data_IF_392644203256
#
_entry.id   IF_392644203256
#
_cell.length_a   1.000
_cell.length_b   1.000
_cell.length_c   1.000
_cell.angle_alpha   90.00
_cell.angle_beta   90.00
_cell.angle_gamma   90.00
#
_symmetry.space_group_name_H-M   'P 1'
#
loop_
_entity.id
_entity.type
_entity.pdbx_description
1 polymer ?
#
# COMPACT_ATOMS: atom_id res chain seq x y z
N UNK A 1 8.86 50.44 41.77
CA UNK A 1 7.62 50.19 42.14
C UNK A 1 6.83 50.69 40.54
N UNK A 2 7.30 49.88 39.35
CA UNK A 2 7.15 49.81 38.41
C UNK A 2 7.57 48.51 37.39
N UNK A 3 6.38 47.86 37.78
CA UNK A 3 6.43 46.07 37.60
C UNK A 3 4.97 45.74 37.15
N UNK A 4 3.83 46.69 37.10
CA UNK A 4 2.45 46.04 37.46
C UNK A 4 2.09 46.73 35.70
N UNK A 5 2.48 47.42 35.14
CA UNK A 5 1.89 48.17 34.11
C UNK A 5 2.13 47.28 32.73
N UNK A 6 2.53 46.09 32.31
CA UNK A 6 2.86 45.54 30.93
C UNK A 6 2.14 44.03 31.23
N UNK A 7 1.82 43.78 32.53
CA UNK A 7 1.15 42.60 32.84
C UNK A 7 -0.88 43.05 32.47
N UNK A 8 -1.02 44.30 32.15
CA UNK A 8 -2.47 44.42 32.25
C UNK A 8 -3.13 44.87 31.17
N UNK A 9 -2.28 44.69 30.11
CA UNK A 9 -2.28 44.73 28.24
C UNK A 9 -2.67 43.71 27.93
N UNK A 10 -2.36 42.76 28.63
CA UNK A 10 -2.90 41.25 28.17
C UNK A 10 -4.66 41.46 28.43
N UNK A 11 -5.08 41.76 29.52
CA UNK A 11 -6.76 41.38 29.79
C UNK A 11 -7.69 41.72 29.40
N UNK A 12 -7.68 42.54 28.40
CA UNK A 12 -8.54 43.06 26.99
C UNK A 12 -8.71 42.20 25.82
N UNK A 13 -8.83 40.82 25.97
CA UNK A 13 -9.55 40.14 24.90
C UNK A 13 -10.88 39.39 25.48
N UNK A 14 -11.81 40.42 25.25
CA UNK A 14 -13.29 39.54 25.41
C UNK A 14 -13.78 38.42 25.23
N UNK A 15 -14.24 37.46 25.46
CA UNK A 15 -14.42 35.75 25.06
C UNK A 15 -14.71 35.89 23.58
N UNK A 16 -13.26 35.61 23.01
CA UNK A 16 -13.86 35.23 21.52
C UNK A 16 -12.60 34.33 21.28
N UNK A 17 -13.22 33.10 21.14
CA UNK A 17 -12.14 31.78 20.77
C UNK A 17 -12.54 31.55 19.48
N UNK A 18 -11.44 31.20 18.86
CA UNK A 18 -11.01 30.35 17.70
C UNK A 18 -11.74 28.70 18.00
N UNK A 19 -12.89 28.89 16.67
CA UNK A 19 -13.94 27.53 16.37
C UNK A 19 -12.95 26.42 15.48
N UNK A 20 -11.94 25.96 16.61
CA UNK A 20 -11.16 24.76 16.00
C UNK A 20 -12.02 23.94 14.87
N UNK A 21 -13.02 23.42 14.62
CA UNK A 21 -13.61 22.92 13.87
C UNK A 21 -13.49 23.46 12.21
N UNK A 22 -13.46 24.45 12.40
CA UNK A 22 -13.02 25.20 10.95
C UNK A 22 -11.73 25.25 10.66
N UNK A 23 -11.11 24.88 11.50
CA UNK A 23 -9.42 24.99 11.12
C UNK A 23 -8.76 23.46 10.20
N UNK A 24 -8.45 24.21 8.97
CA UNK A 24 -7.99 22.51 7.89
C UNK A 24 -6.55 22.61 7.93
N UNK A 25 -5.93 21.46 8.40
CA UNK A 25 -4.90 21.48 8.55
C UNK A 25 -3.57 21.29 7.53
N UNK A 26 -3.97 21.01 6.59
CA UNK A 26 -2.99 21.56 5.30
C UNK A 26 -3.14 22.62 4.49
N UNK A 27 -4.00 23.46 5.03
CA UNK A 27 -4.42 24.59 4.92
C UNK A 27 -4.53 25.99 6.43
N UNK A 28 -3.35 25.60 7.30
CA UNK A 28 -4.15 26.16 8.67
C UNK A 28 -3.87 27.51 9.03
N UNK A 29 -2.88 28.71 8.05
CA UNK A 29 -2.90 29.82 8.20
C UNK A 29 -3.97 30.23 7.64
N UNK A 30 -4.59 30.00 6.13
CA UNK A 30 -5.79 30.44 5.68
C UNK A 30 -6.99 30.39 6.60
N UNK A 31 -7.14 29.08 6.81
CA UNK A 31 -8.37 29.07 8.01
C UNK A 31 -8.60 29.66 9.28
N UNK A 32 -7.26 29.64 9.71
CA UNK A 32 -6.79 30.35 10.85
C UNK A 32 -7.07 32.29 10.93
N UNK A 33 -6.33 32.85 9.56
CA UNK A 33 -7.19 33.87 9.22
C UNK A 33 -8.54 34.70 8.97
N UNK A 34 -9.50 33.55 8.49
CA UNK A 34 -10.23 33.91 8.00
C UNK A 34 -11.55 33.57 9.25
N UNK A 35 -11.30 32.54 10.12
CA UNK A 35 -11.80 32.16 11.47
C UNK A 35 -11.34 33.83 12.47
N UNK A 36 -10.45 33.68 12.28
CA UNK A 36 -9.97 35.26 13.01
C UNK A 36 -11.03 36.40 12.64
N UNK A 37 -11.02 36.91 11.22
CA UNK A 37 -11.48 37.78 10.72
C UNK A 37 -13.06 37.80 11.56
N UNK A 38 -14.11 36.02 11.10
CA UNK A 38 -15.12 36.09 11.77
C UNK A 38 -15.74 36.65 13.05
N UNK A 39 -14.31 35.80 13.65
CA UNK A 39 -14.77 36.38 15.40
C UNK A 39 -14.16 37.64 15.58
N UNK A 40 -13.77 38.48 14.97
CA UNK A 40 -12.86 39.76 15.13
C UNK A 40 -12.07 40.13 15.94
N UNK A 41 -11.18 38.63 16.07
CA UNK A 41 -9.77 38.57 16.29
C UNK A 41 -8.59 39.32 15.78
N UNK A 42 -9.03 39.81 14.36
CA UNK A 42 -8.15 40.68 13.61
C UNK A 42 -9.12 41.04 12.69
N UNK A 43 -8.62 41.93 12.60
CA UNK A 43 -9.82 43.41 11.77
C UNK A 43 -9.08 43.27 10.09
N UNK A 44 -9.90 43.49 9.33
CA UNK A 44 -10.31 43.24 7.86
C UNK A 44 -8.54 43.66 7.10
N UNK A 45 -8.26 44.97 7.91
CA UNK A 45 -7.35 46.02 7.44
C UNK A 45 -5.82 45.26 7.68
N UNK A 46 -6.01 44.63 8.79
CA UNK A 46 -4.77 43.59 8.99
C UNK A 46 -4.65 42.42 8.35
N UNK A 47 -5.36 41.75 8.39
CA UNK A 47 -6.00 40.67 7.22
C UNK A 47 -5.25 40.93 6.00
N UNK A 48 -5.92 41.91 5.60
CA UNK A 48 -5.30 42.34 3.87
C UNK A 48 -3.51 42.46 4.31
N UNK A 49 -3.09 42.97 5.16
CA UNK A 49 -1.54 43.51 5.69
C UNK A 49 -0.85 42.02 5.29
N UNK A 50 -1.41 41.42 5.83
CA UNK A 50 -0.52 39.77 5.99
C UNK A 50 -0.74 39.31 4.49
N UNK A 51 -1.63 39.55 3.95
CA UNK A 51 -1.81 39.07 2.55
C UNK A 51 -1.19 39.41 1.74
N UNK A 52 -0.53 40.88 1.93
CA UNK A 52 0.47 41.77 0.94
C UNK A 52 1.98 41.26 1.60
N UNK A 53 1.94 41.16 2.83
CA UNK A 53 3.21 40.31 3.21
C UNK A 53 3.39 38.98 2.59
N UNK A 54 2.50 38.39 2.75
CA UNK A 54 2.87 37.18 1.60
C UNK A 54 3.37 36.79 0.29
N UNK A 55 2.76 38.21 -0.53
CA UNK A 55 2.93 38.73 -1.74
C UNK A 55 4.32 39.30 -2.02
N UNK A 56 4.81 39.30 -1.09
CA UNK A 56 5.96 40.35 -1.13
C UNK A 56 6.80 39.13 -0.94
N UNK A 57 6.73 37.87 -0.05
CA UNK A 57 7.52 36.88 0.16
C UNK A 57 7.40 35.94 -1.11
N UNK A 58 6.55 36.17 -1.34
CA UNK A 58 6.12 35.17 -2.85
C UNK A 58 6.98 36.03 -3.91
N UNK A 59 7.07 37.00 -3.98
CA UNK A 59 7.81 37.92 -5.23
C UNK A 59 9.55 37.15 -4.99
N UNK A 60 10.02 37.49 -4.12
CA UNK A 60 11.09 37.25 -3.68
C UNK A 60 11.24 35.62 -3.92
N UNK A 61 10.56 34.64 -3.78
CA UNK A 61 10.72 33.18 -4.04
C UNK A 61 11.19 33.16 -5.54
N UNK A 62 10.05 34.03 -6.19
CA UNK A 62 9.68 33.84 -7.59
C UNK A 62 11.00 34.11 -8.11
N UNK A 63 11.85 35.44 -7.95
CA UNK A 63 12.98 35.87 -8.13
C UNK A 63 14.10 34.92 -7.81
N UNK A 64 14.12 34.29 -6.71
CA UNK A 64 14.85 32.75 -6.58
C UNK A 64 15.02 31.77 -7.29
N UNK A 65 13.51 31.60 -7.53
CA UNK A 65 13.51 30.15 -8.34
C UNK A 65 13.76 30.62 -10.01
N UNK A 66 13.40 31.95 -10.13
CA UNK A 66 14.53 32.07 -11.85
C UNK A 66 15.69 32.89 -11.56
N UNK A 67 16.45 32.28 -10.92
CA UNK A 67 17.61 32.72 -10.51
C UNK A 67 18.24 33.92 -10.45
N UNK A 68 17.28 35.20 -10.94
CA UNK A 68 17.51 36.39 -10.75
C UNK A 68 17.31 36.63 -12.63
N UNK A 69 16.93 36.07 -13.54
CA UNK A 69 17.01 36.20 -14.64
C UNK A 69 15.70 36.78 -15.02
N UNK A 70 14.52 36.35 -14.21
CA UNK A 70 12.96 36.66 -14.46
C UNK A 70 12.18 37.14 -13.26
N UNK A 71 11.49 38.07 -13.43
CA UNK A 71 10.47 38.58 -12.52
C UNK A 71 8.94 37.73 -12.84
N UNK A 72 8.97 37.38 -13.91
CA UNK A 72 7.25 36.31 -13.75
C UNK A 72 7.78 34.66 -14.58
N UNK A 73 6.86 34.08 -14.38
CA UNK A 73 6.99 32.58 -14.10
C UNK A 73 5.09 32.14 -14.33
N UNK A 74 5.32 31.06 -15.20
CA UNK A 74 3.45 30.95 -15.25
C UNK A 74 2.52 31.26 -14.14
N UNK A 75 1.31 31.11 -14.33
CA UNK A 75 0.45 30.92 -13.18
C UNK A 75 0.77 29.67 -12.25
N UNK A 76 0.89 28.47 -13.03
CA UNK A 76 0.91 27.32 -12.28
C UNK A 76 1.75 27.27 -11.45
N UNK A 77 3.34 27.61 -11.63
CA UNK A 77 4.73 27.91 -11.00
C UNK A 77 3.96 28.65 -10.01
N UNK A 78 3.39 29.95 -10.11
CA UNK A 78 3.53 31.02 -9.18
C UNK A 78 2.49 30.73 -7.89
N UNK A 79 1.18 29.68 -8.49
CA UNK A 79 0.31 28.61 -7.45
C UNK A 79 1.32 27.83 -6.27
N UNK A 80 2.17 27.18 -7.20
CA UNK A 80 2.58 26.35 -6.64
C UNK A 80 3.43 26.96 -5.58
N UNK A 81 4.55 27.54 -6.01
CA UNK A 81 5.70 28.36 -5.00
C UNK A 81 4.41 29.40 -3.68
N UNK A 82 3.90 29.61 -4.13
CA UNK A 82 2.77 30.21 -3.30
C UNK A 82 1.92 29.74 -2.33
N UNK A 83 1.95 28.13 -3.09
CA UNK A 83 1.05 26.62 -1.71
C UNK A 83 2.49 26.03 -1.42
N UNK A 84 4.02 26.45 -1.26
CA UNK A 84 4.90 26.16 -0.76
C UNK A 84 5.66 26.91 0.05
N UNK A 85 4.98 28.41 0.12
CA UNK A 85 5.35 29.25 1.25
C UNK A 85 4.00 29.08 2.20
N UNK A 86 3.38 28.62 1.84
CA UNK A 86 1.88 28.90 2.65
C UNK A 86 2.45 27.45 3.50
N UNK A 87 2.70 26.37 2.85
CA UNK A 87 3.19 25.34 3.85
C UNK A 87 4.17 25.76 5.21
N UNK A 88 4.86 26.59 4.54
CA UNK A 88 6.27 26.56 5.38
C UNK A 88 5.60 27.60 6.77
N UNK A 89 4.45 28.18 6.43
CA UNK A 89 3.83 28.99 7.47
C UNK A 89 3.04 28.68 8.53
N UNK A 90 2.73 27.45 7.68
CA UNK A 90 1.32 26.42 8.47
C UNK A 90 2.56 25.66 9.50
N UNK A 91 3.52 25.06 9.19
CA UNK A 91 4.64 24.63 9.55
C UNK A 91 4.77 25.41 11.19
N UNK A 92 5.37 26.70 10.90
CA UNK A 92 5.32 27.43 12.02
C UNK A 92 4.18 27.89 12.93
N UNK A 93 2.91 27.92 12.64
CA UNK A 93 2.36 28.15 12.85
C UNK A 93 1.43 27.60 13.94
N UNK A 94 1.73 26.00 12.83
CA UNK A 94 1.29 24.29 14.05
C UNK A 94 2.62 24.44 15.29
N UNK A 95 3.16 25.04 15.46
CA UNK A 95 3.85 24.84 16.56
C UNK A 95 3.18 25.55 17.72
N UNK A 96 2.56 26.44 17.64
CA UNK A 96 1.71 27.34 19.03
C UNK A 96 0.88 26.07 19.58
N UNK A 97 1.04 26.30 20.88
CA UNK A 97 -0.24 25.53 21.25
C UNK A 97 -2.05 25.49 21.35
N UNK A 98 -2.10 26.65 20.94
CA UNK A 98 -3.10 27.15 20.53
C UNK A 98 -3.74 27.98 19.41
N UNK A 99 -4.47 28.01 18.53
CA UNK A 99 -5.17 28.85 17.54
C UNK A 99 -4.82 30.50 18.01
N UNK A 100 -5.17 31.17 18.79
CA UNK A 100 -5.43 32.23 19.33
C UNK A 100 -3.08 32.48 19.21
N UNK A 101 -2.81 31.73 19.80
CA UNK A 101 -0.99 32.33 20.08
C UNK A 101 -0.73 32.24 18.69
N UNK A 102 -0.81 31.56 18.10
CA UNK A 102 -0.40 31.42 16.50
C UNK A 102 -0.90 32.74 15.49
N UNK A 103 -2.70 33.14 15.58
CA UNK A 103 -2.96 34.35 15.00
C UNK A 103 -2.23 35.58 16.07
N UNK A 104 -1.98 35.45 16.96
CA UNK A 104 -1.42 36.46 17.57
C UNK A 104 0.02 36.68 16.96
N UNK A 105 1.02 35.64 17.07
CA UNK A 105 2.08 35.71 15.97
C UNK A 105 1.60 36.28 14.84
N UNK A 106 1.14 35.91 13.52
CA UNK A 106 1.00 36.42 12.72
C UNK A 106 0.08 38.18 12.61
N UNK A 107 0.30 38.59 13.32
CA UNK A 107 -0.74 39.91 14.02
C UNK A 107 0.58 40.49 13.95
N UNK A 108 1.26 40.01 15.58
CA UNK A 108 2.92 40.81 15.79
C UNK A 108 3.99 40.58 14.73
N UNK A 109 4.45 39.55 14.44
CA UNK A 109 5.35 39.11 13.51
C UNK A 109 5.50 39.79 11.89
N UNK A 110 6.35 39.83 11.59
CA UNK A 110 6.75 39.64 10.43
C UNK A 110 6.66 38.39 9.57
N UNK A 111 5.60 38.44 8.53
CA UNK A 111 5.63 37.47 7.50
C UNK A 111 6.75 36.48 6.94
N UNK A 112 7.68 37.06 6.76
CA UNK A 112 8.86 36.71 6.18
C UNK A 112 9.91 36.24 7.11
N UNK A 113 9.55 36.79 7.71
CA UNK A 113 10.41 35.76 9.48
C UNK A 113 9.64 34.39 10.08
N UNK A 114 8.42 34.76 9.76
CA UNK A 114 7.22 33.34 10.01
C UNK A 114 7.84 32.34 8.94
N UNK A 115 8.15 32.88 8.00
CA UNK A 115 8.19 31.81 6.26
C UNK A 115 9.34 31.54 6.80
N UNK A 116 10.52 32.26 7.34
CA UNK A 116 11.41 31.52 7.27
C UNK A 116 12.45 30.61 8.32
N UNK A 117 11.50 31.03 9.27
CA UNK A 117 11.62 29.91 10.55
C UNK A 117 10.84 28.63 10.25
N UNK A 118 9.55 28.81 9.38
CA UNK A 118 8.84 27.57 9.04
C UNK A 118 9.91 26.58 7.89
N UNK A 119 10.45 27.33 7.11
CA UNK A 119 11.63 26.46 6.69
C UNK A 119 12.46 25.77 7.15
N UNK A 120 12.92 26.05 8.12
CA UNK A 120 13.87 25.86 9.18
C UNK A 120 13.32 24.69 9.91
N UNK A 121 12.00 24.57 10.42
CA UNK A 121 11.18 23.72 10.67
C UNK A 121 11.06 22.45 9.90
N UNK A 122 10.45 22.74 8.73
CA UNK A 122 10.63 21.51 7.36
C UNK A 122 11.84 20.95 7.31
N UNK A 123 12.92 21.41 7.54
CA UNK A 123 14.68 21.49 7.23
C UNK A 123 14.96 20.36 8.35
N UNK A 124 14.13 20.57 9.73
CA UNK A 124 14.73 19.69 10.68
C UNK A 124 13.84 18.57 11.13
N UNK A 125 12.42 18.63 10.52
CA UNK A 125 11.60 17.54 10.32
C UNK A 125 12.16 16.71 9.26
N UNK A 126 12.96 16.82 7.97
CA UNK A 126 13.50 16.45 6.77
C UNK A 126 14.75 15.62 6.91
N UNK A 127 15.52 16.13 8.03
CA UNK A 127 16.73 15.46 8.45
C UNK A 127 16.06 14.42 9.96
N UNK A 128 15.08 14.81 10.24
CA UNK A 128 14.88 13.46 11.28
C UNK A 128 13.96 12.57 10.37
N UNK A 129 13.59 12.65 9.52
CA UNK A 129 12.53 11.85 8.54
C UNK A 129 13.83 10.79 7.47
N UNK A 130 15.15 11.38 7.26
CA UNK A 130 15.95 10.97 6.41
C UNK A 130 16.72 9.93 7.98
N UNK A 131 16.91 10.11 8.46
CA UNK A 131 17.18 9.51 9.85
C UNK A 131 16.51 8.28 10.41
N UNK A 132 15.04 8.50 10.23
CA UNK A 132 14.28 7.55 10.85
C UNK A 132 14.45 6.41 9.46
N UNK A 133 14.45 6.74 8.24
CA UNK A 133 14.37 6.34 6.99
C UNK A 133 15.86 5.32 7.26
N UNK A 134 16.89 5.60 7.56
CA UNK A 134 18.19 5.06 8.16
C UNK A 134 17.90 3.74 8.68
N UNK A 135 17.15 3.91 9.88
CA UNK A 135 16.65 2.82 11.02
C UNK A 135 15.71 2.01 10.18
N UNK A 136 14.38 2.24 9.32
CA UNK A 136 13.85 1.28 8.46
C UNK A 136 14.71 0.62 7.63
N UNK A 137 15.64 1.22 7.32
CA UNK A 137 16.58 0.03 5.78
C UNK A 137 17.50 -0.86 6.64
N UNK A 138 17.85 -0.44 8.19
CA UNK A 138 18.47 -1.14 8.73
C UNK A 138 17.31 -3.15 9.13
N UNK A 139 16.48 -2.68 9.95
CA UNK A 139 15.15 -3.52 10.36
C UNK A 139 15.00 -4.07 8.98
N UNK A 140 14.81 -3.51 7.95
CA UNK A 140 13.91 -3.94 6.50
C UNK A 140 13.97 -5.61 6.53
N UNK A 141 12.52 -6.46 6.22
CA UNK A 141 12.38 -7.83 6.36
C UNK A 141 12.77 -7.96 5.31
N UNK A 142 13.27 -9.21 5.33
CA UNK A 142 13.43 -10.31 4.38
C UNK A 142 12.26 -10.83 3.92
N UNK A 143 11.51 -10.34 2.71
CA UNK A 143 10.23 -11.21 1.98
C UNK A 143 9.66 -10.32 1.11
N UNK A 144 8.96 -11.56 -0.07
CA UNK A 144 9.24 -11.13 -1.02
C UNK A 144 7.94 -10.52 -1.65
N UNK A 145 7.66 -9.00 -0.64
CA UNK A 145 6.72 -8.09 -1.32
C UNK A 145 6.97 -7.18 -2.02
N UNK A 146 6.77 -6.93 -2.64
CA UNK A 146 7.31 -5.69 -3.77
C UNK A 146 7.31 -4.38 -3.38
N UNK A 147 5.70 -4.52 -2.98
CA UNK A 147 5.71 -2.95 -2.84
C UNK A 147 6.28 -2.54 -1.13
N UNK A 148 6.33 -3.35 -0.47
CA UNK A 148 7.46 -2.81 0.74
C UNK A 148 8.62 -3.13 0.17
N UNK A 149 9.31 -3.83 -0.54
CA UNK A 149 10.64 -3.57 -1.14
C UNK A 149 10.75 -2.73 -2.14
N UNK A 150 9.97 -1.98 -2.96
CA UNK A 150 9.94 -0.87 -3.67
C UNK A 150 9.86 0.37 -3.12
N UNK A 151 9.05 0.29 -1.77
CA UNK A 151 8.78 1.88 -1.36
C UNK A 151 9.92 1.95 -0.40
N UNK A 152 10.45 1.00 0.06
CA UNK A 152 11.85 1.11 1.19
C UNK A 152 13.48 1.34 0.30
N UNK A 153 13.56 0.83 -0.75
CA UNK A 153 14.86 0.65 -1.78
C UNK A 153 14.73 1.17 -2.77
N UNK A 154 13.84 2.14 -3.28
CA UNK A 154 13.76 3.06 -4.25
C UNK A 154 12.40 4.26 -4.48
N UNK A 155 11.17 3.88 -3.97
CA UNK A 155 10.53 5.07 -3.45
C UNK A 155 11.10 6.08 -2.87
N UNK A 156 11.39 5.65 -1.57
CA UNK A 156 11.91 6.67 -0.39
C UNK A 156 13.03 7.19 -0.29
N UNK A 157 13.64 6.60 -1.54
CA UNK A 157 15.63 7.07 -1.59
C UNK A 157 14.81 8.73 -2.82
N UNK A 158 14.21 7.95 -3.63
CA UNK A 158 13.55 8.92 -4.85
C UNK A 158 13.46 10.41 -4.36
N UNK A 159 12.47 10.64 -3.47
CA UNK A 159 11.30 11.28 -2.16
C UNK A 159 12.60 12.28 -1.44
N UNK A 160 13.98 11.46 -0.83
CA UNK A 160 14.84 12.27 0.01
C UNK A 160 15.54 12.40 -0.79
N UNK A 161 16.10 12.32 -2.39
CA UNK A 161 17.05 12.48 -2.84
C UNK A 161 16.64 14.11 -3.94
N UNK A 162 15.31 14.13 -4.03
CA UNK A 162 14.63 15.30 -5.08
C UNK A 162 13.63 16.04 -4.07
N UNK A 163 13.28 15.87 -2.81
CA UNK A 163 12.45 17.07 -2.28
C UNK A 163 12.85 18.32 -2.18
N UNK A 164 12.33 19.86 -2.72
CA UNK A 164 12.68 21.06 -2.59
C UNK A 164 11.46 21.03 -1.30
N UNK A 165 12.85 21.44 0.08
CA UNK A 165 12.36 22.20 0.83
C UNK A 165 11.73 23.73 0.62
N UNK A 166 11.85 24.64 -0.47
CA UNK A 166 11.90 25.74 -0.79
C UNK A 166 10.35 26.24 -1.67
N UNK A 167 10.95 25.49 -2.85
CA UNK A 167 9.68 25.70 -4.21
C UNK A 167 8.54 24.79 -4.03
N UNK A 168 8.75 23.29 -3.50
CA UNK A 168 8.03 22.42 -3.50
C UNK A 168 7.68 21.58 -2.36
N UNK A 169 7.25 22.47 -1.08
CA UNK A 169 7.64 21.83 0.55
C UNK A 169 6.50 20.89 0.55
N UNK A 170 5.03 21.49 -0.07
CA UNK A 170 3.57 20.82 -0.06
C UNK A 170 3.60 19.35 -0.81
N UNK A 171 4.48 19.43 -1.86
CA UNK A 171 4.83 17.82 -2.53
C UNK A 171 5.13 16.77 -2.15
N UNK A 172 4.14 15.58 -1.82
CA UNK A 172 4.12 14.50 -1.59
C UNK A 172 4.72 13.50 -2.76
N UNK A 173 5.52 12.21 -2.35
CA UNK A 173 5.13 11.65 -3.31
C UNK A 173 4.48 10.40 -3.74
N UNK A 174 3.89 10.31 -5.23
CA UNK A 174 2.88 9.71 -5.75
C UNK A 174 3.17 8.73 -5.75
N UNK A 175 4.16 7.84 -5.49
CA UNK A 175 4.59 6.61 -5.72
C UNK A 175 5.17 5.59 -4.68
N UNK A 176 3.97 5.36 -3.62
CA UNK A 176 4.18 4.91 -2.54
C UNK A 176 3.33 4.01 -2.75
N UNK A 177 3.04 2.56 -2.63
CA UNK A 177 2.83 1.65 -3.65
C UNK A 177 2.27 0.36 -2.02
N UNK A 178 3.76 0.86 -1.03
CA UNK A 178 2.88 -0.33 0.16
C UNK A 178 2.14 0.95 1.20
N UNK A 179 1.17 0.26 1.41
CA UNK A 179 -0.10 0.87 2.11
C UNK A 179 0.46 0.36 3.51
N UNK A 180 -0.11 1.74 4.67
CA UNK A 180 0.00 1.39 6.31
C UNK A 180 -1.04 1.06 6.81
N UNK A 181 -1.32 0.10 7.76
CA UNK A 181 -2.12 -0.29 8.43
C UNK A 181 -3.06 1.18 9.30
N UNK A 182 -2.13 1.95 9.38
CA UNK A 182 -2.95 3.23 9.54
C UNK A 182 -2.51 4.29 8.95
N UNK A 183 -3.13 4.82 8.02
CA UNK A 183 -2.60 6.32 7.32
C UNK A 183 -3.43 7.52 7.62
N UNK A 184 -2.55 8.62 7.42
CA UNK A 184 -3.53 9.75 7.58
C UNK A 184 -3.22 11.09 6.24
N UNK A 185 -3.58 10.41 5.90
CA UNK A 185 -3.21 11.23 3.78
C UNK A 185 -3.95 12.73 4.26
N UNK A 186 -4.37 13.27 5.19
CA UNK A 186 -4.50 15.02 5.00
C UNK A 186 -3.17 15.43 5.64
N UNK A 187 -2.18 14.84 5.87
CA UNK A 187 -0.65 15.65 5.72
C UNK A 187 -0.41 15.44 4.69
N UNK A 188 0.73 16.41 4.68
CA UNK A 188 1.15 16.56 2.65
C UNK A 188 2.64 16.77 3.19
N UNK A 189 3.54 16.84 2.11
CA UNK A 189 4.87 17.14 1.76
C UNK A 189 5.83 16.07 3.34
N UNK A 190 6.71 16.78 3.90
CA UNK A 190 7.66 16.00 4.79
C UNK A 190 6.82 15.66 5.94
N UNK A 191 5.62 16.08 6.22
CA UNK A 191 4.77 15.80 7.39
C UNK A 191 4.15 14.47 6.82
N UNK A 192 3.59 14.68 6.12
CA UNK A 192 3.09 12.87 5.66
C UNK A 192 4.20 12.03 5.56
N UNK A 193 5.23 12.19 5.14
CA UNK A 193 6.60 11.74 4.75
C UNK A 193 7.22 10.85 6.35
N UNK A 194 7.38 11.70 7.04
CA UNK A 194 7.93 11.81 8.35
C UNK A 194 7.10 10.54 9.37
N UNK A 195 5.69 10.60 9.32
CA UNK A 195 4.70 10.06 9.72
C UNK A 195 4.95 8.44 9.24
N UNK A 196 4.92 8.27 7.41
CA UNK A 196 4.70 7.54 7.37
C UNK A 196 5.75 6.62 7.28
N UNK A 197 7.19 7.13 7.52
CA UNK A 197 8.74 6.33 7.85
C UNK A 197 8.26 5.80 9.72
N UNK A 198 7.74 6.65 10.29
CA UNK A 198 7.54 6.54 11.68
C UNK A 198 6.66 5.25 11.49
N UNK A 199 5.64 5.27 11.44
CA UNK A 199 4.55 3.55 11.09
C UNK A 199 5.02 2.81 10.06
N UNK A 200 6.08 2.91 8.93
CA UNK A 200 6.56 1.74 8.58
C UNK A 200 7.55 1.36 9.37
N UNK A 201 8.42 2.14 10.34
CA UNK A 201 9.49 1.37 11.28
C UNK A 201 8.37 0.59 12.75
N UNK A 202 7.71 1.25 13.06
CA UNK A 202 6.81 0.46 14.41
C UNK A 202 6.23 -0.83 13.63
N UNK A 203 5.53 -0.45 12.53
CA UNK A 203 5.27 -2.10 11.74
C UNK A 203 5.83 -3.18 11.31
N UNK A 204 7.32 -2.47 11.25
CA UNK A 204 8.39 -3.98 10.74
C UNK A 204 9.24 -3.96 12.03
N UNK A 205 9.08 -3.08 13.04
CA UNK A 205 9.58 -3.56 14.52
C UNK A 205 8.70 -4.41 15.26
N UNK A 206 7.16 -4.47 14.68
CA UNK A 206 6.33 -4.98 15.69
C UNK A 206 6.25 -6.97 14.57
N UNK A 207 6.46 -7.05 13.56
CA UNK A 207 7.25 -8.06 12.92
C UNK A 207 8.62 -9.10 13.49
N UNK A 208 8.84 -8.21 13.69
CA UNK A 208 10.49 -8.76 14.70
C UNK A 208 10.27 -9.25 15.93
N UNK A 209 9.25 -9.03 16.28
CA UNK A 209 8.93 -10.33 17.63
C UNK A 209 8.58 -11.53 16.79
N UNK A 210 8.39 -12.15 15.86
CA UNK A 210 8.07 -13.33 14.82
C UNK A 210 9.51 -13.64 14.42
N UNK A 211 9.34 -14.94 14.46
CA UNK A 211 10.41 -15.62 13.63
C UNK A 211 9.98 -15.40 11.90
N UNK A 212 11.38 -15.46 11.14
CA UNK A 212 10.84 -15.31 9.39
C UNK A 212 10.37 -16.36 9.28
N UNK A 213 10.37 -17.73 9.72
CA UNK A 213 9.71 -18.63 9.10
C UNK A 213 8.03 -18.46 9.43
N UNK A 214 7.82 -17.40 10.33
CA UNK A 214 6.37 -17.46 10.43
C UNK A 214 5.93 -15.89 9.70
N UNK A 215 6.81 -15.07 9.88
CA UNK A 215 6.25 -13.89 8.49
C UNK A 215 5.98 -14.59 7.08
N UNK A 216 7.28 -15.60 6.78
CA UNK A 216 6.30 -16.57 5.32
C UNK A 216 5.66 -16.98 5.37
N UNK A 217 5.26 -17.77 6.48
CA UNK A 217 3.94 -18.82 6.73
C UNK A 217 2.44 -18.28 6.77
N UNK A 218 2.74 -16.92 6.74
CA UNK A 218 1.50 -16.27 7.06
C UNK A 218 1.46 -15.39 5.65
N UNK A 219 2.30 -14.87 5.40
CA UNK A 219 2.23 -14.43 3.34
C UNK A 219 2.21 -15.12 2.45
N UNK A 220 2.34 -16.40 2.93
CA UNK A 220 2.20 -17.68 2.20
C UNK A 220 0.85 -18.53 1.66
N UNK A 221 0.45 -18.42 3.12
CA UNK A 221 -0.88 -18.87 3.19
C UNK A 221 -1.92 -17.52 3.06
N UNK A 222 -1.43 -16.45 3.16
CA UNK A 222 -2.47 -15.47 2.71
C UNK A 222 -2.44 -15.27 1.16
N UNK A 223 -1.50 -15.31 0.28
CA UNK A 223 -1.53 -15.58 -1.04
C UNK A 223 -2.87 -17.07 -1.94
N UNK A 224 -2.10 -18.16 -0.95
CA UNK A 224 -3.24 -19.40 -1.00
C UNK A 224 -4.68 -19.45 -0.68
N UNK A 225 -4.81 -18.26 0.39
CA UNK A 225 -6.29 -18.13 1.10
C UNK A 225 -6.88 -17.30 0.13
N UNK A 226 -6.79 -16.24 -0.20
CA UNK A 226 -7.13 -15.19 -1.16
C UNK A 226 -6.95 -15.28 -2.20
N UNK A 227 -5.65 -16.25 -2.83
CA UNK A 227 -6.25 -16.84 -4.54
C UNK A 227 -5.56 -15.75 -5.41
N UNK A 228 -3.97 -15.39 -4.80
CA UNK A 228 -3.61 -14.39 -5.51
C UNK A 228 -1.68 -14.69 -5.28
N UNK A 229 -1.16 -14.15 -6.19
CA UNK A 229 0.54 -13.90 -6.30
C UNK A 229 0.41 -12.74 -5.07
N UNK A 230 0.63 -13.52 -3.55
CA UNK A 230 1.05 -11.87 -2.47
C UNK A 230 2.40 -11.33 -3.15
N UNK A 231 2.95 -11.51 -3.86
CA UNK A 231 4.20 -10.93 -3.95
C UNK A 231 4.15 -9.19 -4.58
N UNK A 232 2.96 -9.51 -5.58
CA UNK A 232 2.80 -8.32 -6.18
C UNK A 232 1.62 -7.57 -5.71
N UNK A 233 1.06 -7.73 -4.42
CA UNK A 233 -0.33 -7.60 -3.81
C UNK A 233 -0.06 -6.57 -3.09
N UNK A 234 -0.91 -5.68 -2.83
CA UNK A 234 -1.03 -4.38 -2.22
C UNK A 234 -1.69 -4.29 -0.75
N UNK A 235 -0.78 -4.94 -0.20
CA UNK A 235 -1.49 -5.37 1.53
C UNK A 235 -0.12 -4.74 2.41
N UNK A 236 -0.36 -4.49 3.73
CA UNK A 236 0.10 -4.08 4.66
C UNK A 236 0.45 -5.75 5.49
N UNK A 237 2.04 -5.96 5.57
CA UNK A 237 1.98 -7.15 6.97
C UNK A 237 2.07 -7.20 8.05
N UNK A 238 2.50 -5.86 8.68
CA UNK A 238 2.05 -5.87 9.94
C UNK A 238 0.32 -6.25 10.26
N UNK A 239 -0.48 -5.52 9.53
CA UNK A 239 -2.06 -5.88 9.79
C UNK A 239 -1.91 -7.64 9.73
N UNK A 240 -1.59 -8.73 9.04
CA UNK A 240 -1.53 -9.59 8.74
C UNK A 240 -1.12 -10.44 9.51
N UNK A 241 0.27 -9.94 10.44
CA UNK A 241 0.89 -10.47 11.62
C UNK A 241 -0.03 -9.87 12.36
N UNK A 242 -0.27 -9.47 12.91
CA UNK A 242 -1.32 -8.66 14.14
C UNK A 242 -2.75 -9.18 14.33
N UNK A 243 -3.09 -9.24 13.40
CA UNK A 243 -4.93 -10.02 13.33
C UNK A 243 -4.75 -11.63 13.57
N UNK A 244 -3.28 -12.47 12.81
CA UNK A 244 -3.37 -13.96 13.54
C UNK A 244 -3.22 -13.76 15.01
N UNK A 245 -1.77 -12.97 15.39
CA UNK A 245 -1.69 -13.45 16.41
C UNK A 245 -2.51 -12.98 17.60
N UNK A 246 -3.72 -11.93 17.35
CA UNK A 246 -4.92 -11.80 18.29
C UNK A 246 -5.24 -13.21 18.26
N UNK A 247 -5.96 -13.68 16.80
CA UNK A 247 -6.73 -14.69 16.70
C UNK A 247 -5.95 -16.18 17.75
N UNK A 248 -4.37 -16.17 17.17
CA UNK A 248 -3.81 -17.51 18.13
C UNK A 248 -4.45 -17.36 19.54
N UNK A 249 -3.72 -16.24 20.26
CA UNK A 249 -3.79 -15.59 21.79
C UNK A 249 -5.35 -16.26 22.04
N UNK A 250 -6.62 -16.17 21.47
CA UNK A 250 -7.77 -15.93 21.75
C UNK A 250 -8.15 -17.52 21.43
N UNK A 251 -7.17 -18.88 20.63
CA UNK A 251 -7.59 -19.68 20.23
C UNK A 251 -6.64 -20.62 21.87
N UNK A 252 -6.09 -19.57 22.71
CA UNK A 252 -5.50 -20.54 23.90
C UNK A 252 -3.85 -20.55 22.99
N UNK A 253 -3.55 -19.60 22.30
CA UNK A 253 -1.75 -19.36 21.55
C UNK A 253 -1.31 -19.03 22.17
N UNK A 254 0.14 -18.87 22.50
CA UNK A 254 1.30 -17.91 23.22
C UNK A 254 1.36 -16.79 22.20
N UNK A 255 1.92 -15.83 22.94
CA UNK A 255 1.68 -14.46 22.50
C UNK A 255 3.04 -14.39 21.17
N UNK A 256 3.91 -15.14 21.07
CA UNK A 256 4.78 -15.25 20.10
C UNK A 256 4.43 -16.49 18.98
N UNK A 257 3.25 -16.69 18.85
CA UNK A 257 2.79 -17.87 17.94
C UNK A 257 1.67 -16.81 17.15
N UNK A 258 1.54 -17.02 15.93
CA UNK A 258 0.63 -16.29 14.55
C UNK A 258 -0.34 -17.73 13.80
N UNK A 259 0.72 -18.76 14.36
CA UNK A 259 -0.01 -19.83 13.68
C UNK A 259 -1.34 -20.31 14.31
N UNK A 260 -2.27 -21.20 13.01
CA UNK A 260 -3.79 -21.43 13.59
C UNK A 260 -3.83 -22.65 12.78
N UNK A 261 -4.63 -23.95 13.33
CA UNK A 261 -4.66 -24.69 12.77
C UNK A 261 -6.26 -24.76 12.21
N UNK A 262 -6.81 -25.53 11.22
CA UNK A 262 -8.05 -25.65 11.12
C UNK A 262 -9.25 -26.11 12.10
N UNK A 263 -8.86 -26.77 12.69
CA UNK A 263 -9.76 -26.77 14.56
C UNK A 263 -9.66 -25.82 15.10
N UNK A 264 -8.94 -25.00 15.81
CA UNK A 264 -8.42 -23.45 15.79
C UNK A 264 -9.18 -22.45 15.22
N UNK A 265 -9.26 -22.39 13.69
CA UNK A 265 -10.56 -21.66 12.98
C UNK A 265 -11.30 -21.82 13.07
N UNK A 266 -11.93 -23.25 13.44
CA UNK A 266 -13.39 -23.63 13.02
C UNK A 266 -13.82 -23.35 14.59
N UNK A 267 -13.36 -23.50 16.08
CA UNK A 267 -13.91 -23.13 17.19
C UNK A 267 -13.45 -21.44 17.09
N UNK A 268 -13.36 -20.70 16.63
CA UNK A 268 -12.45 -19.72 17.13
C UNK A 268 -13.52 -19.31 15.85
N UNK A 269 -13.96 -18.99 15.20
CA UNK A 269 -15.07 -18.65 14.60
C UNK A 269 -16.82 -19.15 14.08
N UNK A 270 -17.04 -20.08 15.49
CA UNK A 270 -17.99 -20.17 16.04
C UNK A 270 -18.04 -19.43 17.01
N UNK A 271 -17.01 -19.77 17.78
CA UNK A 271 -16.86 -18.04 19.47
C UNK A 271 -17.35 -17.06 18.71
N UNK A 272 -16.53 -16.33 17.95
CA UNK A 272 -17.09 -14.87 17.13
C UNK A 272 -18.09 -14.12 16.82
N UNK A 273 -18.33 -15.43 15.65
CA UNK A 273 -19.99 -15.31 15.16
C UNK A 273 -20.59 -14.88 16.18
N UNK A 274 -21.01 -16.26 17.53
CA UNK A 274 -21.97 -16.59 18.46
C UNK A 274 -22.20 -15.27 19.26
N UNK A 275 -20.85 -14.70 19.58
CA UNK A 275 -20.54 -13.85 20.63
C UNK A 275 -21.55 -12.53 20.13
N UNK A 276 -22.11 -11.62 21.08
CA UNK A 276 -22.23 -10.41 21.33
C UNK A 276 -20.93 -9.11 20.53
N UNK A 277 -21.77 -8.10 19.72
CA UNK A 277 -21.00 -7.54 19.86
C UNK A 277 -19.53 -6.70 21.05
N UNK A 278 -20.51 -6.25 22.06
CA UNK A 278 -19.58 -6.23 23.50
C UNK A 278 -18.50 -7.25 24.33
N UNK A 279 -19.05 -8.42 23.81
CA UNK A 279 -18.06 -9.64 24.22
C UNK A 279 -17.00 -9.60 23.43
N UNK A 280 -16.89 -9.91 22.07
CA UNK A 280 -16.02 -9.71 20.90
C UNK A 280 -15.07 -8.31 21.23
N UNK A 281 -15.92 -6.59 21.44
CA UNK A 281 -14.90 -6.08 22.03
C UNK A 281 -13.98 -6.58 23.22
N UNK A 282 -14.75 -7.00 24.23
CA UNK A 282 -13.91 -7.40 25.35
C UNK A 282 -12.78 -8.14 25.08
N UNK A 283 -12.94 -9.23 24.42
CA UNK A 283 -12.25 -10.52 23.81
C UNK A 283 -10.79 -10.18 22.61
N UNK A 284 -11.46 -8.91 22.19
CA UNK A 284 -10.16 -8.37 21.57
C UNK A 284 -9.27 -7.37 21.86
N UNK A 285 -9.75 -6.95 23.03
CA UNK A 285 -8.96 -5.83 24.05
C UNK A 285 -8.03 -6.34 24.97
N UNK A 286 -8.93 -7.65 26.00
CA UNK A 286 -7.77 -8.76 26.27
C UNK A 286 -6.49 -8.92 26.11
N UNK A 287 -7.08 -9.72 24.84
CA UNK A 287 -6.01 -10.28 23.76
C UNK A 287 -4.72 -9.48 23.27
N UNK A 288 -5.09 -8.02 22.66
CA UNK A 288 -4.46 -7.21 22.22
C UNK A 288 -3.45 -6.56 23.80
N UNK A 289 -4.13 -6.14 24.55
CA UNK A 289 -3.29 -5.82 26.08
C UNK A 289 -2.03 -7.00 26.55
N UNK A 290 -2.43 -8.49 26.95
CA UNK A 290 -1.69 -9.62 26.76
C UNK A 290 -0.89 -9.59 25.99
N UNK A 291 -0.79 -9.27 24.46
CA UNK A 291 -0.17 -9.53 23.46
C UNK A 291 1.30 -8.18 24.25
N UNK A 292 0.70 -6.83 24.40
CA UNK A 292 1.24 -5.58 24.38
C UNK A 292 2.06 -6.00 25.73
N UNK A 293 1.88 -6.73 26.89
CA UNK A 293 2.26 -7.27 28.08
C UNK A 293 3.84 -8.30 27.97
N UNK A 294 3.79 -8.90 26.65
CA UNK A 294 3.96 -10.12 26.76
C UNK A 294 5.21 -9.64 25.70
N UNK A 295 5.09 -9.02 24.93
CA UNK A 295 6.18 -8.37 24.03
C UNK A 295 7.00 -7.17 24.26
N UNK A 296 6.83 -6.34 25.36
CA UNK A 296 7.29 -5.34 26.15
C UNK A 296 7.22 -4.44 25.38
N UNK A 297 6.49 -4.11 24.43
CA UNK A 297 6.43 -3.08 23.40
C UNK A 297 6.50 -1.59 24.52
N UNK A 298 7.65 -1.12 23.51
CA UNK A 298 7.57 0.41 24.05
C UNK A 298 6.06 1.08 23.99
N UNK A 299 6.29 2.77 24.59
CA UNK A 299 5.06 3.38 24.75
C UNK A 299 4.59 3.79 23.60
N UNK A 300 5.86 3.98 21.86
CA UNK A 300 4.84 4.53 20.86
C UNK A 300 4.41 3.35 20.07
N UNK A 301 5.06 2.41 20.01
CA UNK A 301 4.68 1.00 19.30
C UNK A 301 3.20 0.98 20.18
N UNK A 302 2.93 0.54 21.75
CA UNK A 302 1.71 0.60 22.19
C UNK A 302 0.40 1.22 21.44
N UNK A 303 0.74 2.57 21.35
CA UNK A 303 0.01 3.49 21.16
C UNK A 303 -0.27 3.53 19.75
N UNK A 304 0.48 2.80 18.92
CA UNK A 304 0.24 2.49 17.69
C UNK A 304 -1.07 1.21 17.41
N UNK A 305 -0.50 0.29 17.99
CA UNK A 305 -1.28 -1.16 17.89
C UNK A 305 -2.83 -0.59 18.62
N UNK A 306 -2.56 0.27 19.55
CA UNK A 306 -4.29 0.66 20.47
C UNK A 306 -4.81 1.62 19.59
N UNK A 307 -4.16 2.24 18.36
CA UNK A 307 -5.17 2.91 16.53
C UNK A 307 -6.14 1.73 16.36
N UNK A 308 -4.72 0.42 15.54
CA UNK A 308 -4.85 -0.18 14.92
C UNK A 308 -6.13 -0.94 15.80
N UNK A 309 -6.00 -1.55 16.90
CA UNK A 309 -7.21 -2.35 17.59
C UNK A 309 -9.04 -1.80 17.06
N UNK A 310 -8.87 -0.78 17.42
CA UNK A 310 -10.02 0.12 16.94
C UNK A 310 -10.29 -0.06 15.51
N UNK A 311 -9.70 -0.33 14.46
CA UNK A 311 -10.28 -0.65 12.85
C UNK A 311 -10.14 -2.43 12.77
N UNK A 312 -9.21 -3.07 13.87
CA UNK A 312 -9.36 -4.58 13.96
C UNK A 312 -11.14 -4.82 14.40
N UNK A 313 -11.43 -4.12 15.38
CA UNK A 313 -12.17 -4.51 16.31
C UNK A 313 -13.65 -4.21 15.24
N UNK A 314 -13.61 -2.61 13.96
CA UNK A 314 -14.35 -2.67 12.75
C UNK A 314 -14.87 -4.22 12.02
N UNK A 315 -13.48 -4.60 11.87
CA UNK A 315 -13.38 -5.84 10.55
C UNK A 315 -13.72 -6.88 11.23
N UNK A 316 -13.69 -7.42 12.47
CA UNK A 316 -14.23 -8.43 13.13
C UNK A 316 -15.67 -8.51 13.26
N UNK A 317 -16.14 -7.37 13.77
CA UNK A 317 -17.98 -7.27 13.90
C UNK A 317 -18.31 -7.17 12.88
N UNK A 318 -17.59 -6.71 11.75
CA UNK A 318 -18.32 -6.69 10.10
C UNK A 318 -18.71 -8.28 9.68
N UNK A 319 -16.98 -8.88 9.85
CA UNK A 319 -16.71 -10.52 9.59
C UNK A 319 -17.59 -11.07 10.41
N UNK A 320 -17.88 -11.36 11.91
CA UNK A 320 -19.18 -12.21 12.10
C UNK A 320 -20.38 -11.74 11.81
N UNK A 321 -20.59 -10.43 11.28
CA UNK A 321 -22.28 -10.44 10.83
C UNK A 321 -22.39 -10.94 9.19
N UNK A 322 -21.28 -11.04 8.50
CA UNK A 322 -21.98 -11.91 7.17
C UNK A 322 -20.76 -13.18 7.03
N UNK A 323 -20.33 -13.46 7.99
CA UNK A 323 -19.83 -15.01 8.49
C UNK A 323 -18.47 -14.89 7.70
N UNK A 324 -17.82 -14.10 7.07
CA UNK A 324 -16.46 -14.22 6.57
C UNK A 324 -15.41 -14.22 7.10
N UNK A 325 -14.98 -14.72 8.43
CA UNK A 325 -13.68 -14.93 9.07
C UNK A 325 -12.34 -15.56 7.92
N UNK A 326 -12.71 -16.25 7.02
CA UNK A 326 -12.16 -16.73 6.44
C UNK A 326 -10.94 -15.74 5.94
N UNK A 327 -11.37 -14.64 5.82
CA UNK A 327 -11.07 -13.46 5.16
C UNK A 327 -9.85 -13.09 6.10
N UNK A 328 -9.75 -12.73 6.90
CA UNK A 328 -9.34 -12.40 8.18
C UNK A 328 -8.39 -13.18 9.15
N UNK A 329 -9.23 -14.34 9.38
CA UNK A 329 -7.38 -15.15 9.68
C UNK A 329 -7.07 -16.08 8.90
N UNK A 330 -5.36 -16.08 8.59
CA UNK A 330 -4.75 -17.18 7.70
C UNK A 330 -4.24 -18.36 8.75
N UNK A 331 -4.70 -19.64 8.07
CA UNK A 331 -4.91 -20.42 8.66
C UNK A 331 -3.36 -21.80 7.56
N UNK A 332 -3.41 -22.71 8.26
CA UNK A 332 -2.78 -23.55 7.19
C UNK A 332 -3.33 -24.14 6.12
N UNK A 333 -2.89 -23.81 5.13
CA UNK A 333 -3.78 -24.71 3.86
C UNK A 333 -3.23 -25.59 3.38
N UNK A 334 -3.19 -27.09 3.71
CA UNK A 334 -2.38 -28.27 3.42
C UNK A 334 -2.59 -28.74 1.99
N UNK A 335 -1.23 -28.42 1.34
CA UNK A 335 -1.46 -28.82 0.37
C UNK A 335 -1.69 -30.53 -0.51
N UNK A 336 -2.17 -30.62 -1.39
CA UNK A 336 -3.00 -31.39 -1.46
C UNK A 336 -1.19 -32.20 -3.31
N UNK A 337 -0.83 -33.01 -2.58
CA UNK A 337 0.28 -33.88 -3.88
C UNK A 337 -0.17 -33.88 -5.16
N UNK A 338 0.45 -32.91 -6.02
CA UNK A 338 0.05 -33.12 -7.25
C UNK A 338 1.06 -33.94 -8.18
N UNK A 339 0.38 -34.62 -8.62
CA UNK A 339 0.94 -35.33 -9.94
C UNK A 339 0.43 -33.95 -10.87
N UNK A 340 1.61 -33.14 -11.32
CA UNK A 340 2.05 -32.29 -12.31
C UNK A 340 3.19 -32.72 -13.52
N UNK A 341 1.80 -32.75 -15.10
CA UNK A 341 3.16 -33.27 -15.86
C UNK A 341 3.93 -31.71 -16.36
N UNK A 342 3.62 -30.49 -15.78
CA UNK A 342 5.02 -29.77 -15.98
C UNK A 342 5.77 -29.57 -15.20
N UNK A 343 7.08 -29.20 -15.64
CA UNK A 343 7.51 -28.69 -15.10
C UNK A 343 7.75 -27.14 -15.03
N UNK A 344 7.41 -27.06 -13.07
CA UNK A 344 6.58 -25.77 -13.34
C UNK A 344 8.18 -24.49 -12.76
N UNK A 345 9.26 -25.12 -12.10
CA UNK A 345 10.04 -24.57 -11.32
C UNK A 345 10.96 -23.82 -13.11
N UNK A 346 11.15 -22.58 -12.88
CA UNK A 346 11.73 -21.71 -14.24
C UNK A 346 13.48 -22.24 -14.36
N UNK A 347 14.06 -22.98 -13.49
CA UNK A 347 15.38 -23.31 -13.83
C UNK A 347 15.49 -24.49 -14.85
N UNK A 348 14.07 -25.36 -15.26
CA UNK A 348 14.04 -26.48 -15.77
C UNK A 348 13.74 -25.46 -17.53
N UNK A 349 13.55 -23.71 -17.72
CA UNK A 349 13.70 -23.63 -18.88
C UNK A 349 14.72 -23.56 -19.25
N UNK A 350 14.81 -24.06 -20.96
CA UNK A 350 16.10 -24.02 -22.07
C UNK A 350 16.32 -22.49 -22.27
N UNK A 351 17.37 -23.11 -22.52
CA UNK A 351 18.15 -21.64 -22.89
C UNK A 351 18.19 -21.31 -23.96
N UNK A 352 18.01 -19.76 -24.08
CA UNK A 352 17.72 -18.90 -24.79
C UNK A 352 18.29 -19.44 -26.10
N UNK A 353 19.42 -19.90 -26.21
CA UNK A 353 20.17 -20.16 -27.62
C UNK A 353 19.34 -20.79 -28.63
N UNK A 354 18.92 -22.22 -27.39
CA UNK A 354 17.91 -23.07 -27.73
C UNK A 354 16.74 -22.89 -28.13
N UNK A 355 16.02 -21.59 -27.12
CA UNK A 355 15.13 -21.48 -27.96
C UNK A 355 14.88 -20.73 -29.22
N UNK A 356 15.73 -20.02 -29.53
CA UNK A 356 15.85 -19.34 -30.72
C UNK A 356 15.86 -20.26 -32.04
N UNK A 357 17.09 -21.35 -31.80
CA UNK A 357 17.22 -22.41 -32.78
C UNK A 357 15.64 -22.73 -33.23
N UNK A 358 14.50 -23.16 -31.93
CA UNK A 358 13.98 -23.76 -32.38
C UNK A 358 12.98 -23.21 -33.03
N UNK A 359 12.65 -21.80 -32.25
CA UNK A 359 11.68 -20.80 -32.90
C UNK A 359 12.10 -20.54 -34.39
N UNK A 360 13.20 -20.34 -34.55
CA UNK A 360 13.69 -20.31 -36.39
C UNK A 360 13.04 -21.35 -37.05
N UNK A 361 13.08 -22.98 -36.39
CA UNK A 361 13.02 -24.03 -37.22
C UNK A 361 11.50 -24.03 -37.24
N UNK A 362 10.53 -23.77 -36.20
CA UNK A 362 8.67 -23.37 -36.41
C UNK A 362 8.33 -22.66 -37.43
N UNK A 363 9.05 -21.50 -37.50
CA UNK A 363 8.65 -20.53 -38.37
C UNK A 363 9.21 -21.08 -40.02
N UNK A 364 9.96 -21.89 -40.46
CA UNK A 364 10.21 -22.69 -41.47
C UNK A 364 9.47 -23.30 -42.07
N UNK A 365 8.07 -24.40 -40.66
CA UNK A 365 7.27 -25.28 -41.00
C UNK A 365 5.87 -24.54 -41.47
N UNK A 366 4.98 -25.02 -42.63
CA UNK A 366 4.28 -24.62 -42.99
C UNK A 366 3.04 -25.51 -42.59
N UNK A 367 3.37 -26.66 -42.30
CA UNK A 367 2.01 -27.74 -41.47
C UNK A 367 2.46 -28.05 -40.36
N UNK A 368 0.86 -27.60 -40.15
CA UNK A 368 0.49 -27.50 -38.59
C UNK A 368 0.76 -28.36 -37.42
N UNK A 369 0.53 -29.54 -38.10
CA UNK A 369 0.70 -31.03 -37.13
C UNK A 369 2.09 -30.86 -36.82
N UNK A 370 2.86 -31.03 -38.31
CA UNK A 370 4.04 -30.89 -37.78
C UNK A 370 4.93 -30.06 -36.57
N UNK A 371 4.60 -29.11 -37.11
CA UNK A 371 5.01 -27.88 -36.23
C UNK A 371 4.63 -27.86 -34.59
N UNK A 372 3.35 -28.73 -34.38
CA UNK A 372 2.78 -28.75 -32.92
C UNK A 372 3.47 -30.12 -32.47
N UNK A 373 3.63 -30.80 -33.36
CA UNK A 373 4.92 -32.09 -32.93
C UNK A 373 5.81 -31.74 -32.53
N UNK A 374 6.55 -30.83 -33.29
CA UNK A 374 8.02 -30.37 -32.64
C UNK A 374 7.92 -29.54 -31.79
N UNK A 375 7.18 -28.66 -31.33
CA UNK A 375 7.07 -28.22 -30.32
C UNK A 375 6.37 -29.03 -29.23
N UNK A 376 5.71 -30.13 -29.30
CA UNK A 376 5.63 -30.95 -28.39
C UNK A 376 6.74 -31.59 -28.05
N UNK A 377 7.35 -32.00 -28.85
CA UNK A 377 9.09 -33.34 -28.21
C UNK A 377 9.85 -31.86 -27.72
N UNK A 378 10.03 -30.52 -27.98
CA UNK A 378 10.98 -30.23 -26.79
C UNK A 378 10.90 -29.12 -25.89
N UNK A 379 9.37 -28.64 -25.93
CA UNK A 379 8.87 -27.41 -24.77
C UNK A 379 7.99 -28.63 -23.44
N UNK A 380 9.05 -28.47 -22.30
CA UNK A 380 8.89 -29.25 -21.37
C UNK A 380 8.49 -28.57 -20.33
N UNK A 381 9.09 -27.18 -19.98
CA UNK A 381 8.74 -26.26 -18.85
C UNK A 381 7.87 -25.49 -18.87
N UNK A 382 6.28 -24.85 -18.31
CA UNK A 382 5.82 -23.65 -18.12
C UNK A 382 6.83 -22.72 -19.32
N UNK A 383 7.64 -22.31 -18.12
CA UNK A 383 8.28 -20.87 -18.90
C UNK A 383 8.69 -21.24 -20.48
N UNK A 384 9.02 -22.34 -20.96
CA UNK A 384 9.21 -22.81 -22.63
C UNK A 384 8.03 -22.20 -23.43
N UNK A 385 6.80 -22.76 -22.89
CA UNK A 385 5.64 -22.72 -23.35
C UNK A 385 5.62 -20.82 -23.22
N UNK A 386 5.33 -20.32 -22.24
CA UNK A 386 5.20 -18.76 -22.23
C UNK A 386 5.90 -18.12 -23.35
N UNK A 387 7.46 -18.33 -22.99
CA UNK A 387 8.44 -17.98 -24.38
C UNK A 387 7.80 -18.38 -25.73
N UNK A 388 7.69 -19.48 -25.91
CA UNK A 388 7.12 -19.82 -27.49
C UNK A 388 5.80 -19.21 -27.61
N UNK A 389 4.86 -18.81 -26.80
CA UNK A 389 3.84 -18.06 -26.99
C UNK A 389 3.88 -16.64 -27.21
N UNK A 390 4.51 -16.08 -26.69
CA UNK A 390 5.68 -14.92 -26.75
C UNK A 390 6.00 -14.23 -28.31
N UNK A 391 6.89 -15.45 -28.28
CA UNK A 391 7.93 -15.41 -29.40
C UNK A 391 7.61 -15.20 -30.97
N UNK A 392 6.01 -14.86 -31.22
CA UNK A 392 5.33 -14.26 -32.90
C UNK A 392 5.62 -15.24 -33.73
N UNK A 393 6.07 -16.33 -33.70
CA UNK A 393 6.04 -17.91 -34.25
C UNK A 393 5.04 -18.39 -35.06
N UNK A 394 3.95 -18.43 -34.27
CA UNK A 394 2.78 -19.17 -34.47
C UNK A 394 1.42 -18.21 -34.83
N UNK A 395 0.85 -18.88 -35.77
CA UNK A 395 -0.06 -17.95 -36.96
C UNK A 395 -1.26 -18.53 -37.02
N UNK A 396 -2.73 -17.92 -36.75
CA UNK A 396 -3.72 -18.30 -36.97
C UNK A 396 -3.79 -20.27 -36.58
N UNK A 397 -4.31 -20.95 -36.84
CA UNK A 397 -4.88 -21.98 -35.95
C UNK A 397 -3.40 -23.04 -35.64
N UNK A 398 -2.56 -22.59 -35.66
CA UNK A 398 -1.53 -22.91 -34.87
C UNK A 398 -2.08 -23.35 -33.58
N UNK A 399 -2.14 -21.97 -33.26
CA UNK A 399 -2.73 -21.88 -31.30
C UNK A 399 -3.51 -23.04 -31.32
N UNK A 400 -4.80 -22.77 -31.79
CA UNK A 400 -5.93 -24.05 -31.22
C UNK A 400 -5.18 -25.33 -31.70
N UNK A 401 -4.43 -25.95 -32.69
CA UNK A 401 -4.35 -27.09 -32.76
C UNK A 401 -2.97 -27.56 -31.60
N UNK A 402 -2.04 -26.20 -31.14
CA UNK A 402 -1.14 -26.48 -30.06
C UNK A 402 -2.37 -26.77 -28.49
N UNK A 403 -2.86 -25.83 -28.48
CA UNK A 403 -3.77 -26.06 -27.53
C UNK A 403 -4.69 -26.97 -27.16
N UNK A 404 -5.02 -27.64 -28.31
CA UNK A 404 -5.58 -29.43 -28.41
C UNK A 404 -4.87 -30.49 -27.74
N UNK A 405 -3.56 -29.87 -28.13
CA UNK A 405 -2.96 -30.88 -27.41
C UNK A 405 -2.26 -31.11 -25.53
N UNK A 406 -3.03 -30.10 -25.30
CA UNK A 406 -2.60 -29.79 -23.56
C UNK A 406 -3.93 -30.58 -22.79
N UNK A 407 -3.41 -31.26 -21.49
CA UNK A 407 -4.21 -31.55 -20.55
C UNK A 407 -4.87 -30.92 -20.16
N UNK A 408 -5.46 -31.06 -19.39
CA UNK A 408 -6.46 -30.14 -18.33
C UNK A 408 -5.84 -29.39 -17.05
N UNK A 409 -4.92 -30.15 -16.77
CA UNK A 409 -3.46 -29.09 -15.93
C UNK A 409 -3.19 -28.49 -16.69
N UNK A 410 -2.61 -28.33 -18.01
CA UNK A 410 -1.75 -27.31 -18.63
C UNK A 410 -2.72 -26.09 -18.94
N UNK A 411 -3.86 -26.81 -19.07
CA UNK A 411 -5.01 -25.56 -19.33
C UNK A 411 -5.17 -24.69 -18.53
N UNK A 412 -5.62 -25.36 -17.40
CA UNK A 412 -5.81 -24.97 -15.69
C UNK A 412 -4.51 -23.79 -15.57
N UNK A 413 -3.38 -24.38 -15.73
CA UNK A 413 -2.32 -23.22 -15.68
C UNK A 413 -1.98 -22.29 -16.55
N UNK A 414 -2.35 -22.51 -17.52
CA UNK A 414 -2.72 -21.40 -18.73
C UNK A 414 -3.92 -20.42 -17.99
N UNK A 415 -4.93 -20.79 -17.91
CA UNK A 415 -6.00 -20.35 -17.69
C UNK A 415 -5.52 -19.24 -15.99
N UNK A 416 -5.12 -19.90 -15.20
CA UNK A 416 -4.64 -19.16 -13.88
C UNK A 416 -3.80 -17.73 -14.20
N UNK A 417 -2.96 -17.54 -15.27
CA UNK A 417 -2.33 -16.43 -16.16
C UNK A 417 -2.93 -15.69 -16.53
N UNK A 418 -4.08 -16.46 -17.47
CA UNK A 418 -4.98 -15.33 -18.25
C UNK A 418 -6.02 -14.79 -17.98
N UNK A 419 -7.12 -15.20 -16.90
CA UNK A 419 -7.78 -15.43 -15.94
C UNK A 419 -7.29 -14.52 -14.44
N UNK A 420 -6.26 -13.27 -14.28
CA UNK A 420 -5.67 -13.39 -13.22
C UNK A 420 -6.56 -12.27 -12.34
N UNK A 421 -6.97 -11.68 -13.20
CA UNK A 421 -7.69 -10.88 -12.31
C UNK A 421 -9.08 -10.91 -12.10
N UNK A 422 -9.81 -12.09 -12.84
CA UNK A 422 -11.49 -12.45 -12.51
C UNK A 422 -11.46 -13.43 -11.56
N UNK A 423 -9.91 -14.37 -11.39
CA UNK A 423 -10.14 -15.16 -10.30
C UNK A 423 -9.66 -14.52 -9.15
N UNK A 424 -9.35 -13.57 -9.04
CA UNK A 424 -8.54 -12.74 -7.71
C UNK A 424 -10.21 -11.70 -7.41
N UNK A 425 -11.28 -11.33 -8.05
CA UNK A 425 -12.05 -10.78 -7.79
C UNK A 425 -13.10 -12.54 -7.21
N UNK A 426 -12.76 -13.51 -7.23
CA UNK A 426 -13.84 -14.44 -6.72
C UNK A 426 -15.06 -14.62 -6.68
N UNK A 427 -15.82 -14.13 -7.60
CA UNK A 427 -17.49 -14.02 -7.19
C UNK A 427 -18.27 -14.73 -8.71
N UNK A 428 -17.15 -15.64 -9.22
CA UNK A 428 -17.68 -15.83 -10.54
C UNK A 428 -17.47 -17.50 -10.74
N UNK A 429 -18.33 -18.20 -11.08
CA UNK A 429 -17.82 -19.55 -11.66
C UNK A 429 -16.79 -19.77 -12.98
N UNK A 430 -15.35 -20.31 -12.88
CA UNK A 430 -14.78 -20.33 -14.16
C UNK A 430 -15.85 -20.41 -15.53
N UNK A 431 -16.46 -21.39 -15.91
CA UNK A 431 -17.14 -21.28 -16.73
C UNK A 431 -18.54 -19.68 -17.09
N UNK A 432 -18.68 -19.02 -16.42
CA UNK A 432 -18.96 -17.72 -16.79
C UNK A 432 -17.74 -16.79 -16.92
N UNK A 433 -16.66 -17.35 -16.40
CA UNK A 433 -15.54 -16.28 -16.95
C UNK A 433 -14.99 -16.38 -17.99
N UNK A 434 -14.52 -17.78 -18.95
CA UNK A 434 -14.62 -17.80 -19.81
C UNK A 434 -15.76 -17.71 -20.96
N UNK A 435 -16.98 -17.58 -20.39
CA UNK A 435 -17.96 -17.21 -21.53
C UNK A 435 -18.22 -15.51 -22.08
N UNK A 436 -17.62 -15.29 -20.66
CA UNK A 436 -17.77 -13.72 -20.32
C UNK A 436 -16.47 -12.90 -21.64
N UNK A 437 -15.66 -13.85 -21.49
CA UNK A 437 -14.06 -13.61 -22.08
C UNK A 437 -12.92 -12.42 -21.43
N UNK A 438 -12.19 -12.03 -21.37
CA UNK A 438 -11.05 -11.07 -21.00
C UNK A 438 -10.35 -10.17 -21.98
N UNK A 439 -10.78 -8.89 -21.77
CA UNK A 439 -9.95 -8.11 -22.75
C UNK A 439 -7.67 -8.10 -22.34
N UNK A 440 -7.57 -8.61 -23.31
CA UNK A 440 -6.22 -9.08 -23.76
C UNK A 440 -5.90 -8.55 -25.12
N UNK A 441 -4.62 -7.94 -24.86
CA UNK A 441 -3.52 -7.46 -25.90
C UNK A 441 -2.86 -8.45 -26.51
N UNK A 442 -2.57 -9.61 -26.03
CA UNK A 442 -1.43 -10.79 -26.03
C UNK A 442 -2.08 -11.36 -27.13
N UNK A 443 -1.86 -11.86 -28.51
CA UNK A 443 -2.67 -12.44 -29.17
C UNK A 443 -3.32 -13.94 -28.84
N UNK A 444 -1.74 -14.87 -28.05
CA UNK A 444 -1.54 -15.81 -28.04
C UNK A 444 -2.82 -16.86 -26.43
N UNK A 445 -3.47 -15.03 -26.22
CA UNK A 445 -4.32 -15.17 -25.03
C UNK A 445 -5.77 -15.48 -25.72
N UNK A 446 -6.01 -14.51 -26.70
CA UNK A 446 -7.10 -14.31 -27.30
C UNK A 446 -7.22 -15.52 -28.03
N UNK A 447 -6.92 -16.40 -28.68
CA UNK A 447 -6.68 -17.57 -29.01
C UNK A 447 -7.31 -18.95 -28.25
N UNK A 448 -6.81 -18.26 -26.97
CA UNK A 448 -6.54 -19.30 -25.69
C UNK A 448 -7.81 -19.47 -25.01
N UNK A 449 -8.40 -18.08 -25.27
CA UNK A 449 -10.06 -17.97 -24.20
C UNK A 449 -10.97 -17.86 -25.34
N UNK A 450 -10.56 -18.41 -26.75
CA UNK A 450 -11.67 -18.64 -27.78
C UNK A 450 -11.47 -20.55 -28.17
N UNK A 451 -10.26 -20.73 -27.82
CA UNK A 451 -10.59 -22.25 -27.49
C UNK A 451 -10.95 -22.87 -26.31
N UNK A 452 -11.29 -22.35 -25.16
CA UNK A 452 -11.68 -22.53 -23.93
C UNK A 452 -13.36 -22.46 -24.49
N UNK A 453 -13.41 -21.37 -24.94
CA UNK A 453 -15.25 -21.44 -25.13
C UNK A 453 -15.82 -22.16 -26.23
N UNK A 454 -14.88 -22.97 -26.69
CA UNK A 454 -15.33 -24.05 -27.70
C UNK A 454 -14.71 -25.48 -26.60
N UNK A 455 -14.82 -25.33 -25.58
CA UNK A 455 -14.92 -26.61 -25.10
C UNK A 455 -16.01 -26.74 -24.17
N UNK A 456 -16.52 -28.61 -24.41
CA UNK A 456 -17.77 -29.09 -23.43
C UNK A 456 -17.64 -28.35 -22.03
N UNK A 457 -19.00 -28.18 -21.44
CA UNK A 457 -19.04 -28.01 -19.93
C UNK A 457 -18.00 -29.10 -19.36
N UNK A 458 -18.42 -29.73 -19.14
CA UNK A 458 -17.69 -31.23 -18.55
C UNK A 458 -16.22 -30.60 -18.40
N UNK A 459 -15.88 -30.08 -19.27
CA UNK A 459 -14.27 -30.18 -19.69
C UNK A 459 -13.70 -28.57 -19.07
N UNK A 460 -14.77 -27.81 -19.08
CA UNK A 460 -14.18 -26.41 -18.22
C UNK A 460 -14.80 -26.69 -16.66
N UNK A 461 -15.63 -27.47 -16.48
CA UNK A 461 -16.12 -27.72 -14.74
C UNK A 461 -14.06 -28.65 -14.02
N UNK A 462 -14.33 -29.40 -15.50
CA UNK A 462 -12.84 -29.90 -14.25
C UNK A 462 -11.72 -29.03 -14.31
N UNK A 463 -11.22 -28.39 -15.51
CA UNK A 463 -10.10 -27.53 -15.67
C UNK A 463 -10.14 -26.18 -14.83
N UNK A 464 -11.14 -26.00 -14.26
CA UNK A 464 -12.16 -25.00 -13.34
C UNK A 464 -11.58 -25.72 -11.69
N UNK A 465 -11.94 -26.69 -12.18
CA UNK A 465 -11.38 -27.21 -10.38
C UNK A 465 -10.23 -27.69 -10.38
N UNK A 466 -9.36 -27.52 -11.01
CA UNK A 466 -8.11 -27.66 -11.42
C UNK A 466 -7.46 -26.28 -10.86
N UNK A 467 -7.76 -25.38 -11.53
CA UNK A 467 -7.36 -23.61 -11.14
C UNK A 467 -7.28 -23.92 -9.48
N UNK A 468 -8.40 -24.18 -8.99
CA UNK A 468 -8.34 -23.80 -7.30
C UNK A 468 -7.26 -25.23 -6.52
N UNK A 469 -6.86 -25.69 -7.43
CA UNK A 469 -5.63 -26.89 -6.49
C UNK A 469 -4.76 -25.92 -6.92
N UNK A 470 -4.07 -25.51 -8.24
CA UNK A 470 -2.60 -24.95 -8.29
C UNK A 470 -1.98 -24.01 -7.31
N UNK A 471 -1.33 -23.80 -6.77
CA UNK A 471 -0.62 -22.41 -6.36
C UNK A 471 -0.15 -21.19 -7.04
N UNK A 472 -0.16 -20.06 -6.65
CA UNK A 472 0.22 -18.65 -7.44
C UNK A 472 1.82 -19.69 -7.20
N UNK A 473 2.25 -20.06 -6.11
CA UNK A 473 3.77 -20.10 -6.02
C UNK A 473 4.67 -21.32 -6.36
N UNK A 474 3.13 -22.06 -7.05
CA UNK A 474 3.99 -23.44 -8.14
C UNK A 474 4.19 -22.70 -9.56
N UNK A 475 3.20 -21.17 -10.18
CA UNK A 475 3.85 -20.50 -11.46
C UNK A 475 4.76 -19.34 -10.96
N UNK A 476 5.29 -18.92 -10.40
CA UNK A 476 6.81 -18.48 -10.39
C UNK A 476 6.98 -17.68 -11.23
N UNK A 477 7.63 -16.39 -11.27
CA UNK A 477 7.72 -15.55 -12.88
C UNK A 477 9.00 -14.72 -11.73
N UNK A 478 9.83 -15.03 -11.61
CA UNK A 478 10.98 -14.55 -10.71
C UNK A 478 11.73 -13.42 -11.46
#
# INVERSE_FOLDING_TARGET
MESDDKSARFRHISNRIIDRSRLIRNQYTLTLLQEGQRSAIISSQKAYQIQAEMMQVLQQLILQHTQGESTSVTMETAEGIMTSLLYAIDAYALQCKHPEEALAHLNMKNIKDIHSKGVELLRHYFEETKKIYQEVKKIKLDVPVDAYNTTIDESLPLFLQHYDIIFEAQNTMASIDYPLAIDDMRLQGVFYIKQYVERLRMETEFCHFFSHQDVMYILINYGKISRFQYQIELFNIFELMINNVVFSLLSGGKPNNVRLSEVQFEQLNRKLITSPTDQRTQLIHEAVNQLQKSLQTDQALTDYINLYRDELMQRVNHAAKIGSFEKLIIREIKETEKTMEFKLNENDRMSDMDLRSLVDRILEIDNIEEKVQLIRNNFVSLHDYLDLLHAECLFNGDYEALFKTFGDIELAILAKIVFYEELREGTHEFSNMVADGVETENEWEMYYIAFLQQLDETRIRVIGNLIYKIDYEDISFD
#
